data_IF_875490326113
#
_entry.id   IF_875490326113
#
_cell.length_a   1.000
_cell.length_b   1.000
_cell.length_c   1.000
_cell.angle_alpha   90.00
_cell.angle_beta   90.00
_cell.angle_gamma   90.00
#
_symmetry.space_group_name_H-M   'P 1'
#
loop_
_entity.id
_entity.type
_entity.pdbx_description
1 polymer ?
#
# COMPACT_ATOMS: atom_id res chain seq x y z
N UNK A 1 10.43 -7.56 -29.37
CA UNK A 1 9.49 -6.28 -28.72
C UNK A 1 8.25 -6.66 -27.81
N UNK A 2 7.57 -7.70 -28.54
CA UNK A 2 6.04 -7.95 -28.20
C UNK A 2 6.45 -8.85 -27.25
N UNK A 3 6.56 -9.15 -27.22
CA UNK A 3 7.54 -10.38 -25.83
C UNK A 3 7.19 -9.69 -24.55
N UNK A 4 8.27 -8.94 -24.90
CA UNK A 4 9.41 -7.59 -23.80
C UNK A 4 7.73 -6.74 -22.80
N UNK A 5 7.47 -6.46 -23.79
CA UNK A 5 5.75 -5.20 -23.59
C UNK A 5 4.73 -6.00 -23.18
N UNK A 6 4.58 -7.32 -23.07
CA UNK A 6 3.41 -8.26 -22.49
C UNK A 6 4.15 -9.03 -21.53
N UNK A 7 5.19 -9.23 -20.99
CA UNK A 7 5.75 -9.47 -20.22
C UNK A 7 6.18 -7.92 -18.82
N UNK A 8 6.52 -6.95 -19.21
CA UNK A 8 6.21 -6.01 -18.98
C UNK A 8 4.98 -5.72 -18.22
N UNK A 9 3.96 -5.74 -18.75
CA UNK A 9 2.86 -5.35 -18.64
C UNK A 9 2.60 -6.39 -17.48
N UNK A 10 2.66 -7.60 -17.55
CA UNK A 10 2.24 -8.40 -16.69
C UNK A 10 2.99 -8.40 -15.06
N UNK A 11 4.23 -8.17 -14.93
CA UNK A 11 4.90 -7.43 -14.07
C UNK A 11 4.01 -5.72 -13.21
N UNK A 12 4.42 -5.15 -14.36
CA UNK A 12 3.48 -3.97 -13.59
C UNK A 12 2.01 -4.11 -13.04
N UNK A 13 1.20 -5.09 -13.64
CA UNK A 13 0.03 -5.57 -12.84
C UNK A 13 0.33 -6.22 -11.90
N UNK A 14 1.17 -6.97 -11.65
CA UNK A 14 0.96 -7.99 -10.58
C UNK A 14 1.83 -7.03 -9.51
N UNK A 15 3.00 -6.47 -9.79
CA UNK A 15 3.66 -5.57 -8.91
C UNK A 15 2.35 -4.41 -8.39
N UNK A 16 1.45 -3.64 -8.95
CA UNK A 16 0.83 -2.73 -8.24
C UNK A 16 -0.12 -3.37 -7.86
N UNK A 17 -0.56 -4.65 -7.91
CA UNK A 17 -1.72 -5.04 -6.81
C UNK A 17 -1.30 -5.07 -6.21
N UNK A 18 -0.35 -6.47 -5.61
CA UNK A 18 0.25 -6.90 -4.73
C UNK A 18 0.52 -5.43 -3.48
N UNK A 19 1.22 -4.45 -4.09
CA UNK A 19 1.83 -3.49 -3.16
C UNK A 19 0.17 -2.58 -2.91
N UNK A 20 -0.69 -2.46 -3.51
CA UNK A 20 -2.11 -2.11 -3.18
C UNK A 20 -2.55 -2.74 -2.07
N UNK A 21 -2.83 -4.31 -2.12
CA UNK A 21 -3.26 -5.31 -1.14
C UNK A 21 -2.37 -5.35 0.20
N UNK A 22 -1.32 -5.53 0.04
CA UNK A 22 -0.58 -5.47 1.44
C UNK A 22 -0.48 -3.92 2.38
N UNK A 23 -0.75 -2.78 1.31
CA UNK A 23 -1.33 -1.66 2.13
C UNK A 23 -2.36 -1.93 2.86
N UNK A 24 -3.33 -2.21 2.27
CA UNK A 24 -4.38 -2.16 3.04
C UNK A 24 -4.85 -2.72 3.65
N UNK A 25 -4.24 -4.42 3.36
CA UNK A 25 -4.09 -5.45 4.97
C UNK A 25 -3.52 -4.63 5.85
N UNK A 26 -2.14 -4.03 5.67
CA UNK A 26 -1.47 -3.70 6.79
C UNK A 26 -2.09 -2.52 7.49
N UNK A 27 -3.17 -1.56 7.03
CA UNK A 27 -3.48 -0.47 7.20
C UNK A 27 -4.51 -1.41 8.36
N UNK A 28 -5.59 -2.29 7.65
CA UNK A 28 -6.18 -2.68 8.60
C UNK A 28 -6.00 -3.18 9.71
N UNK A 29 -5.01 -3.79 10.02
CA UNK A 29 -4.63 -4.28 11.58
C UNK A 29 -4.53 -2.85 12.74
N UNK A 30 -4.86 -1.79 12.33
CA UNK A 30 -5.09 -1.19 13.34
C UNK A 30 -6.40 -1.15 13.65
N UNK A 31 -7.15 -2.07 12.97
CA UNK A 31 -8.92 -1.99 13.73
C UNK A 31 -8.82 -2.96 14.28
N UNK A 32 -7.50 -4.28 14.59
CA UNK A 32 -7.40 -5.44 15.70
C UNK A 32 -7.62 -5.19 16.81
N UNK A 33 -7.31 -4.09 17.53
CA UNK A 33 -7.99 -3.45 18.98
C UNK A 33 -9.29 -3.24 19.43
N UNK A 34 -9.84 -2.68 18.65
CA UNK A 34 -11.41 -1.93 18.29
C UNK A 34 -12.25 -3.73 17.82
N UNK A 35 -11.48 -4.48 17.45
CA UNK A 35 -12.65 -5.65 16.74
C UNK A 35 -12.63 -6.52 18.23
N UNK A 36 -11.12 -6.10 18.64
CA UNK A 36 -10.96 -7.19 20.07
C UNK A 36 -11.70 -6.60 21.27
N UNK A 37 -12.24 -5.29 21.61
CA UNK A 37 -12.59 -4.48 22.38
C UNK A 37 -13.95 -5.02 22.37
N UNK A 38 -14.48 -6.02 21.17
CA UNK A 38 -16.02 -6.65 20.94
C UNK A 38 -16.61 -7.49 21.22
N UNK A 39 -15.49 -8.33 20.81
CA UNK A 39 -15.25 -10.10 21.09
C UNK A 39 -14.76 -10.27 21.94
N UNK A 40 -13.88 -9.53 22.70
CA UNK A 40 -13.17 -10.33 24.05
C UNK A 40 -12.65 -8.97 24.77
N UNK A 41 -14.12 -8.10 25.42
CA UNK A 41 -13.68 -7.16 26.04
C UNK A 41 -12.78 -7.32 27.40
N UNK A 42 -11.42 -6.24 27.71
CA UNK A 42 -10.64 -6.25 29.06
C UNK A 42 -11.24 -5.58 29.72
N UNK A 43 -10.85 -5.26 31.15
CA UNK A 43 -11.54 -4.86 32.19
C UNK A 43 -10.69 -3.25 32.37
N UNK A 44 -9.25 -3.38 31.46
CA UNK A 44 -8.93 -2.22 30.71
C UNK A 44 -8.67 -1.53 29.55
N UNK A 45 -8.64 -0.69 29.11
CA UNK A 45 -8.93 -0.37 27.83
C UNK A 45 -7.33 -0.40 27.21
N UNK A 46 -7.99 -1.12 25.85
CA UNK A 46 -6.90 -0.97 25.21
C UNK A 46 -5.94 0.22 24.25
N UNK A 47 -4.32 -0.34 23.76
CA UNK A 47 -4.22 1.22 23.75
C UNK A 47 -4.35 1.41 21.79
N UNK A 48 -4.57 2.56 21.45
CA UNK A 48 -4.91 2.92 20.14
C UNK A 48 -3.90 2.35 19.30
N UNK A 49 -4.14 1.25 18.77
CA UNK A 49 -3.04 1.19 17.12
C UNK A 49 -3.24 2.06 15.72
N UNK A 50 -2.17 2.63 15.56
CA UNK A 50 -2.50 3.90 14.37
C UNK A 50 -1.30 2.90 13.48
N UNK A 51 -1.75 2.86 11.79
CA UNK A 51 -1.27 2.19 11.24
C UNK A 51 0.80 2.27 10.89
N UNK A 52 0.78 3.65 11.07
CA UNK A 52 1.78 4.57 11.37
C UNK A 52 2.13 5.93 12.07
N UNK A 53 2.91 5.88 12.58
CA UNK A 53 3.04 6.69 14.09
C UNK A 53 2.60 8.06 13.45
N UNK A 54 2.06 9.18 13.28
CA UNK A 54 1.83 10.05 12.92
C UNK A 54 0.92 11.21 14.11
N UNK A 55 1.12 12.58 14.46
CA UNK A 55 0.45 13.22 15.44
C UNK A 55 -0.48 14.01 14.53
N UNK A 56 -1.73 13.80 15.09
CA UNK A 56 -3.17 14.80 14.17
C UNK A 56 -2.99 15.97 14.87
N UNK A 57 -2.89 16.84 15.83
CA UNK A 57 -3.28 17.52 17.16
C UNK A 57 -4.54 17.49 17.26
N UNK A 58 -5.49 16.04 17.55
CA UNK A 58 -6.75 15.79 17.83
C UNK A 58 -6.93 14.85 18.94
N UNK A 59 -7.86 14.42 19.41
CA UNK A 59 -8.07 13.44 20.34
C UNK A 59 -8.21 12.09 19.44
N UNK A 60 -6.96 11.02 19.34
CA UNK A 60 -6.87 9.84 18.50
C UNK A 60 -7.90 8.76 18.95
N UNK A 61 -8.61 8.69 20.34
CA UNK A 61 -9.82 7.71 20.48
C UNK A 61 -10.49 8.81 19.60
N UNK A 62 -11.23 9.70 19.88
CA UNK A 62 -12.64 10.49 19.02
C UNK A 62 -12.62 10.23 18.20
N UNK A 63 -11.38 10.41 16.83
CA UNK A 63 -11.52 10.46 15.38
C UNK A 63 -10.88 9.55 15.07
N UNK A 64 -10.38 8.61 15.50
CA UNK A 64 -10.04 6.85 15.28
C UNK A 64 -10.15 6.87 13.75
N UNK A 65 -11.52 6.23 13.34
CA UNK A 65 -12.01 6.00 12.17
C UNK A 65 -11.78 7.89 11.19
N UNK A 66 -12.01 9.06 11.62
CA UNK A 66 -11.56 9.89 10.42
C UNK A 66 -9.89 9.52 10.18
N UNK A 67 -9.22 9.40 11.04
CA UNK A 67 -7.82 9.89 11.20
C UNK A 67 -7.39 8.49 10.72
N UNK A 68 -8.06 6.57 10.57
CA UNK A 68 -7.26 5.65 9.62
C UNK A 68 -8.13 6.25 8.28
N UNK A 69 -9.30 7.00 8.20
CA UNK A 69 -9.21 7.06 6.86
C UNK A 69 -8.48 8.06 5.77
N UNK A 70 -8.05 8.77 6.69
CA UNK A 70 -7.40 10.07 6.38
C UNK A 70 -5.48 9.12 5.88
N UNK A 71 -5.43 8.35 7.14
CA UNK A 71 -4.04 7.33 6.70
C UNK A 71 -3.72 6.28 5.68
N UNK A 72 -5.11 5.89 5.24
CA UNK A 72 -5.33 4.79 4.27
C UNK A 72 -5.33 5.86 2.66
N UNK A 73 -5.57 7.12 2.77
CA UNK A 73 -5.55 7.70 1.64
C UNK A 73 -3.65 8.23 1.39
N UNK A 74 -3.35 8.99 2.21
CA UNK A 74 -2.29 9.06 2.82
C UNK A 74 -1.48 8.11 1.85
N UNK A 75 -1.57 7.13 2.37
CA UNK A 75 -0.69 5.76 1.92
C UNK A 75 -0.85 5.62 0.56
N UNK A 76 -1.99 5.22 0.05
CA UNK A 76 -2.50 5.11 -1.27
C UNK A 76 -1.78 5.95 -2.20
N UNK A 77 -1.92 7.16 -1.70
CA UNK A 77 -1.45 8.58 -2.85
C UNK A 77 0.10 8.28 -2.79
N UNK A 78 1.39 8.34 -1.54
CA UNK A 78 2.14 7.78 -1.64
C UNK A 78 2.99 6.65 -2.42
N UNK A 79 2.01 5.49 -2.08
CA UNK A 79 2.40 4.29 -2.84
C UNK A 79 2.07 4.33 -4.12
N UNK A 80 0.99 5.28 -4.76
CA UNK A 80 0.63 5.54 -6.46
C UNK A 80 1.95 6.18 -7.13
N UNK A 81 3.16 7.25 -6.13
CA UNK A 81 4.10 7.79 -6.64
C UNK A 81 4.97 6.68 -7.02
N UNK A 82 5.45 5.87 -5.53
CA UNK A 82 6.60 5.05 -5.66
C UNK A 82 6.15 3.77 -7.30
N UNK A 83 5.08 3.26 -6.81
CA UNK A 83 5.00 2.27 -7.97
C UNK A 83 4.91 3.07 -9.54
N UNK A 84 4.58 4.14 -9.20
CA UNK A 84 4.42 5.14 -10.91
C UNK A 84 6.30 5.29 -10.95
N UNK A 85 7.38 5.57 -9.81
CA UNK A 85 8.60 4.93 -10.25
C UNK A 85 8.99 4.31 -10.97
N UNK A 86 8.63 2.87 -10.25
CA UNK A 86 9.11 1.85 -10.14
C UNK A 86 8.50 0.90 -11.65
N UNK A 87 7.50 1.23 -11.98
CA UNK A 87 6.52 1.09 -13.42
C UNK A 87 7.72 1.62 -14.33
N UNK A 88 7.78 2.68 -13.99
CA UNK A 88 8.79 3.20 -15.17
C UNK A 88 10.39 2.95 -14.94
N UNK A 89 11.23 2.08 -14.20
CA UNK A 89 12.04 1.42 -13.97
C UNK A 89 11.86 0.12 -14.79
N UNK A 90 11.29 -0.34 -14.44
CA UNK A 90 10.73 -1.70 -15.51
C UNK A 90 10.61 -1.78 -16.34
N UNK A 91 9.91 -0.55 -17.11
CA UNK A 91 9.29 -0.50 -18.40
C UNK A 91 10.84 0.25 -19.44
N UNK A 92 11.48 0.41 -19.08
CA UNK A 92 12.80 1.12 -19.30
C UNK A 92 13.82 0.06 -19.30
N UNK A 93 13.81 -1.17 -17.95
CA UNK A 93 14.48 -2.13 -18.59
C UNK A 93 13.83 -3.14 -19.47
N UNK A 94 12.47 -3.32 -19.31
CA UNK A 94 12.09 -4.29 -20.91
C UNK A 94 11.88 -3.59 -22.13
N UNK A 95 12.10 -2.27 -21.89
CA UNK A 95 12.36 -2.13 -23.17
C UNK A 95 14.13 -1.80 -23.96
N UNK A 96 15.06 -1.72 -23.57
CA UNK A 96 15.85 -1.94 -23.88
C UNK A 96 16.69 -3.59 -24.10
N UNK A 97 16.23 -4.56 -22.98
CA UNK A 97 15.80 -5.57 -23.24
C UNK A 97 15.71 -6.44 -24.79
N UNK A 98 14.45 -5.82 -24.94
CA UNK A 98 13.49 -5.72 -26.23
C UNK A 98 14.11 -5.14 -27.27
N UNK A 99 15.09 -3.89 -27.12
CA UNK A 99 16.32 -3.38 -28.19
C UNK A 99 17.02 -4.40 -28.69
N UNK A 100 17.92 -4.82 -27.42
CA UNK A 100 18.88 -6.20 -27.75
C UNK A 100 18.67 -7.36 -28.41
N UNK A 101 17.54 -7.77 -28.19
CA UNK A 101 16.75 -9.17 -28.15
C UNK A 101 16.30 -8.76 -29.67
N UNK A 102 16.05 -7.94 -30.81
CA UNK A 102 16.10 -7.72 -32.27
C UNK A 102 17.43 -7.58 -32.64
N UNK A 103 18.42 -7.05 -32.40
CA UNK A 103 19.40 -6.69 -32.92
C UNK A 103 20.39 -8.26 -32.90
N UNK A 104 20.54 -8.75 -31.41
CA UNK A 104 20.46 -10.22 -31.90
C UNK A 104 19.72 -10.87 -32.94
#
# INVERSE_FOLDING_TARGET
MRKYAENCRWHVLIYSSYVYISTVSFTTTSLVPRILDIIFPLNDSRPIMLAYPAYYFVDENEYFYYIIFHMIICAIMCLTALIAHDIMFFTYVEHICGLFAVVR
#
